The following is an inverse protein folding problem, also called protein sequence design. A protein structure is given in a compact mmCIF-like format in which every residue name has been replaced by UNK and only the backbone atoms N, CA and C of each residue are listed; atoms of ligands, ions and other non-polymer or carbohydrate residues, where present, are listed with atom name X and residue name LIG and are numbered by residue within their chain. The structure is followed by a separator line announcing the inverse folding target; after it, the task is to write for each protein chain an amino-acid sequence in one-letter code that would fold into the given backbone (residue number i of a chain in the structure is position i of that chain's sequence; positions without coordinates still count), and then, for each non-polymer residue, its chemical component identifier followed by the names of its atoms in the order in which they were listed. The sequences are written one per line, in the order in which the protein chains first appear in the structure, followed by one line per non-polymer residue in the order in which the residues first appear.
data_IF_489486769762
#
_entry.id   IF_489486769762
#
_cell.length_a   1.000
_cell.length_b   1.000
_cell.length_c   1.000
_cell.angle_alpha   90.00
_cell.angle_beta   90.00
_cell.angle_gamma   90.00
#
_symmetry.space_group_name_H-M   'P 1'
#
loop_
_entity.id
_entity.type
_entity.pdbx_description
1 polymer ?
#
# COMPACT_ATOMS: atom_id res chain seq x y z
N UNK A 1 21.09 -3.55 -36.43
CA UNK A 1 19.57 -3.26 -37.09
C UNK A 1 18.61 -3.94 -36.98
N UNK A 2 18.92 -5.55 -37.46
CA UNK A 2 17.68 -6.85 -37.02
C UNK A 2 17.88 -7.09 -35.57
N UNK A 3 18.71 -6.65 -34.49
CA UNK A 3 18.75 -6.92 -33.32
C UNK A 3 16.94 -5.52 -32.87
N UNK A 4 17.37 -4.57 -33.37
CA UNK A 4 16.33 -3.43 -32.75
C UNK A 4 15.09 -3.81 -33.78
N UNK A 5 14.55 -4.16 -34.82
CA UNK A 5 13.61 -4.80 -35.32
C UNK A 5 13.04 -5.79 -34.48
N UNK A 6 13.38 -6.78 -33.75
CA UNK A 6 13.36 -7.38 -33.21
C UNK A 6 12.91 -7.44 -31.84
N UNK A 7 13.58 -6.49 -31.43
CA UNK A 7 13.25 -5.50 -29.77
C UNK A 7 11.97 -5.21 -30.20
N UNK A 8 11.85 -4.29 -31.32
CA UNK A 8 10.36 -3.44 -30.94
C UNK A 8 9.24 -4.60 -31.73
N UNK A 9 9.45 -5.55 -32.25
CA UNK A 9 8.33 -6.66 -32.55
C UNK A 9 8.10 -7.58 -31.30
N UNK A 10 9.08 -8.20 -30.75
CA UNK A 10 9.34 -8.68 -28.95
C UNK A 10 8.11 -7.51 -28.36
N UNK A 11 8.49 -6.58 -28.05
CA UNK A 11 7.95 -5.06 -27.50
C UNK A 11 6.21 -5.13 -27.69
N UNK A 12 5.95 -4.83 -28.71
CA UNK A 12 4.35 -5.00 -29.67
C UNK A 12 4.08 -6.03 -29.30
N UNK A 13 4.29 -7.04 -29.23
CA UNK A 13 3.60 -8.48 -28.66
C UNK A 13 2.87 -8.98 -27.72
N UNK A 14 4.12 -8.31 -27.24
CA UNK A 14 4.22 -8.37 -25.36
C UNK A 14 3.37 -7.49 -24.68
N UNK A 15 2.74 -6.60 -25.34
CA UNK A 15 2.02 -5.20 -25.19
C UNK A 15 0.49 -6.16 -25.37
N UNK A 16 0.42 -6.29 -26.68
CA UNK A 16 -0.90 -6.94 -27.27
C UNK A 16 -1.23 -8.38 -26.35
N UNK A 17 -0.26 -8.67 -25.91
CA UNK A 17 -0.56 -10.06 -25.14
C UNK A 17 -1.00 -9.39 -23.81
N UNK A 18 -0.28 -8.98 -23.60
CA UNK A 18 -0.23 -7.90 -21.81
C UNK A 18 -1.77 -7.28 -21.95
N UNK A 19 -2.25 -6.86 -22.92
CA UNK A 19 -3.33 -5.86 -23.21
C UNK A 19 -4.60 -7.12 -23.50
N UNK A 20 -4.07 -8.17 -24.23
CA UNK A 20 -5.48 -9.51 -24.60
C UNK A 20 -5.55 -10.00 -22.84
N UNK A 21 -4.79 -10.18 -22.14
CA UNK A 21 -5.12 -10.62 -20.83
C UNK A 21 -6.22 -9.54 -20.08
N UNK A 22 -5.09 -8.79 -20.21
CA UNK A 22 -5.56 -7.33 -19.17
C UNK A 22 -7.37 -7.23 -19.48
N UNK A 23 -7.56 -7.08 -20.48
CA UNK A 23 -8.60 -7.01 -21.58
C UNK A 23 -9.98 -7.69 -20.99
N UNK A 24 -9.16 -9.52 -21.27
CA UNK A 24 -9.73 -10.56 -20.51
C UNK A 24 -10.42 -10.25 -18.92
N UNK A 25 -9.19 -9.98 -17.94
CA UNK A 25 -9.52 -9.55 -16.36
C UNK A 25 -10.42 -8.62 -16.46
N UNK A 26 -10.28 -7.42 -16.86
CA UNK A 26 -11.18 -6.39 -17.19
C UNK A 26 -12.54 -6.76 -17.70
N UNK A 27 -13.01 -7.60 -18.26
CA UNK A 27 -14.32 -8.13 -18.81
C UNK A 27 -14.97 -8.78 -17.96
N UNK A 28 -13.95 -9.89 -17.20
CA UNK A 28 -14.40 -10.66 -15.97
C UNK A 28 -15.03 -10.23 -15.08
N UNK A 29 -13.90 -9.04 -14.85
CA UNK A 29 -14.23 -8.23 -13.37
C UNK A 29 -15.64 -7.60 -13.69
N UNK A 30 -16.07 -6.97 -14.70
CA UNK A 30 -17.08 -5.61 -15.42
C UNK A 30 -18.43 -6.58 -15.54
N UNK A 31 -18.19 -8.13 -15.50
CA UNK A 31 -19.52 -8.83 -16.02
C UNK A 31 -20.24 -8.79 -15.10
N UNK A 32 -21.92 -8.56 -14.97
CA UNK A 32 -22.94 -8.49 -14.06
C UNK A 32 -22.70 -10.00 -13.71
N UNK A 33 -23.38 -9.96 -12.49
CA UNK A 33 -23.11 -11.21 -11.39
C UNK A 33 -24.30 -11.86 -12.00
N UNK A 34 -23.72 -12.65 -12.53
CA UNK A 34 -24.60 -14.29 -13.19
C UNK A 34 -24.93 -15.22 -12.10
N UNK A 35 -25.79 -15.21 -11.66
CA UNK A 35 -25.80 -16.21 -10.96
C UNK A 35 -25.51 -18.15 -11.11
N UNK A 36 -25.80 -18.26 -12.33
CA UNK A 36 -25.92 -18.89 -13.28
C UNK A 36 -24.50 -19.63 -13.19
N UNK A 37 -23.37 -18.65 -13.30
CA UNK A 37 -21.95 -18.44 -13.32
C UNK A 37 -21.45 -19.80 -12.19
N UNK A 38 -21.96 -19.31 -11.06
CA UNK A 38 -21.25 -19.94 -9.61
C UNK A 38 -21.47 -21.91 -9.65
N UNK A 39 -22.27 -21.96 -10.65
CA UNK A 39 -23.13 -23.69 -10.97
C UNK A 39 -21.81 -24.39 -11.53
N UNK A 40 -21.43 -23.62 -12.93
CA UNK A 40 -20.55 -24.14 -13.97
C UNK A 40 -19.03 -24.63 -13.11
N UNK A 41 -18.77 -25.71 -13.55
CA UNK A 41 -17.72 -26.58 -12.79
C UNK A 41 -16.55 -25.85 -13.13
N UNK A 42 -16.17 -24.90 -14.34
CA UNK A 42 -15.19 -24.31 -14.81
C UNK A 42 -14.56 -22.97 -13.80
N UNK A 43 -16.62 -22.26 -12.74
CA UNK A 43 -16.05 -21.33 -11.90
C UNK A 43 -15.35 -21.71 -10.94
N UNK A 44 -15.52 -23.05 -10.48
CA UNK A 44 -14.60 -23.51 -9.14
C UNK A 44 -13.09 -23.82 -9.80
N UNK A 45 -12.86 -24.31 -10.83
CA UNK A 45 -11.55 -24.18 -11.36
C UNK A 45 -11.19 -22.72 -11.32
N UNK A 46 -11.47 -21.52 -11.87
CA UNK A 46 -10.98 -20.16 -12.01
C UNK A 46 -10.90 -19.67 -10.67
N UNK A 47 -11.59 -20.18 -10.03
CA UNK A 47 -11.83 -19.78 -8.52
C UNK A 47 -10.45 -20.04 -7.95
N UNK A 48 -10.16 -21.46 -7.75
CA UNK A 48 -9.48 -22.05 -7.38
C UNK A 48 -7.78 -21.48 -7.80
N UNK A 49 -7.74 -21.37 -8.76
CA UNK A 49 -6.76 -20.80 -9.23
C UNK A 49 -6.02 -19.71 -9.48
N UNK A 50 -7.40 -18.76 -9.46
CA UNK A 50 -7.24 -17.31 -8.79
C UNK A 50 -7.27 -16.54 -7.84
N UNK A 51 -7.49 -17.83 -6.33
CA UNK A 51 -7.11 -17.91 -5.11
C UNK A 51 -5.56 -18.09 -4.56
N UNK A 52 -5.43 -19.21 -5.95
CA UNK A 52 -4.04 -19.61 -5.57
C UNK A 52 -2.83 -18.84 -6.10
N UNK A 53 -3.10 -17.65 -6.80
CA UNK A 53 -2.71 -16.72 -7.44
C UNK A 53 -2.41 -15.58 -6.54
N UNK A 54 -3.63 -15.44 -5.94
CA UNK A 54 -3.79 -14.27 -4.70
C UNK A 54 -2.17 -14.16 -3.83
N UNK A 55 -2.93 -15.51 -3.18
CA UNK A 55 -2.21 -16.07 -2.12
C UNK A 55 -0.92 -15.59 -1.93
N UNK A 56 0.36 -15.47 -2.86
CA UNK A 56 1.25 -14.74 -2.58
C UNK A 56 1.48 -13.31 -2.80
N UNK A 57 0.94 -13.03 -4.01
CA UNK A 57 0.88 -11.66 -3.78
C UNK A 57 0.28 -10.43 -2.62
N UNK A 58 -0.99 -11.39 -1.88
CA UNK A 58 -0.87 -10.78 -0.44
C UNK A 58 0.05 -11.06 1.10
N UNK A 59 0.61 -12.22 0.45
CA UNK A 59 1.95 -12.58 1.66
C UNK A 59 3.01 -11.32 1.09
N UNK A 60 3.14 -11.18 0.13
CA UNK A 60 4.35 -9.58 -0.62
C UNK A 60 3.65 -8.44 -0.09
N UNK A 61 2.45 -8.44 -0.25
CA UNK A 61 1.25 -7.08 0.36
C UNK A 61 2.05 -7.01 1.77
N UNK A 62 1.90 -8.19 2.85
CA UNK A 62 1.85 -8.06 4.26
C UNK A 62 3.42 -7.54 4.48
N UNK A 63 3.91 -8.58 4.08
CA UNK A 63 5.60 -7.98 3.94
C UNK A 63 6.11 -6.85 4.13
N UNK A 64 5.36 -6.24 2.37
CA UNK A 64 5.54 -4.78 2.50
C UNK A 64 4.77 -3.79 3.58
N UNK A 65 3.68 -4.13 4.36
CA UNK A 65 2.84 -3.37 5.13
C UNK A 65 3.69 -3.47 6.60
N UNK A 66 4.90 -4.75 6.77
CA UNK A 66 5.86 -4.78 7.89
C UNK A 66 7.10 -3.85 7.81
N UNK A 67 7.42 -3.70 6.43
CA UNK A 67 8.52 -2.82 6.52
C UNK A 67 8.01 -1.38 6.15
N UNK A 68 6.87 -0.89 6.06
CA UNK A 68 6.05 0.06 6.20
C UNK A 68 6.02 0.74 7.62
N UNK A 69 5.55 -0.53 8.49
CA UNK A 69 5.42 -0.31 10.02
C UNK A 69 6.76 0.09 10.46
N UNK A 70 7.95 -0.81 10.20
CA UNK A 70 9.23 -0.75 10.91
C UNK A 70 9.95 0.33 10.32
N UNK A 71 9.37 1.36 9.59
CA UNK A 71 9.65 2.78 9.02
C UNK A 71 9.42 3.53 9.84
N UNK A 72 7.95 3.57 9.91
CA UNK A 72 6.88 4.75 10.69
C UNK A 72 7.27 4.39 11.75
N UNK A 73 7.50 3.55 13.06
CA UNK A 73 8.60 3.42 14.48
C UNK A 73 9.27 3.61 14.60
N UNK A 74 10.25 4.21 13.44
CA UNK A 74 11.71 4.66 13.77
C UNK A 74 11.38 6.56 13.51
N UNK A 75 10.30 6.48 12.51
CA UNK A 75 10.34 8.29 12.88
C UNK A 75 9.03 8.51 13.81
N UNK A 76 8.60 7.75 14.03
CA UNK A 76 7.60 8.07 15.48
C UNK A 76 8.85 8.55 16.58
N UNK A 77 9.84 7.44 16.59
CA UNK A 77 10.72 7.61 18.53
C UNK A 77 11.54 8.98 17.85
N UNK A 78 11.75 9.20 17.06
CA UNK A 78 12.07 9.99 16.69
C UNK A 78 11.45 12.26 16.66
N UNK A 79 10.35 11.97 16.38
CA UNK A 79 9.17 12.52 16.07
C UNK A 79 8.23 13.17 17.77
N UNK A 80 8.03 12.01 18.46
CA UNK A 80 7.62 12.10 19.23
C UNK A 80 6.36 11.98 19.72
N UNK A 81 5.47 11.79 18.71
CA UNK A 81 3.71 11.53 18.16
C UNK A 81 3.27 10.47 17.66
N UNK A 82 2.69 9.49 18.71
CA UNK A 82 1.81 8.84 19.17
C UNK A 82 1.03 8.47 17.81
N UNK A 83 0.37 9.25 17.57
CA UNK A 83 -0.55 9.20 15.94
C UNK A 83 0.21 8.10 14.92
N UNK A 84 1.33 8.27 14.77
CA UNK A 84 2.13 7.54 13.23
C UNK A 84 1.87 6.56 14.18
N UNK A 85 2.51 5.79 15.08
CA UNK A 85 2.25 4.28 15.51
C UNK A 85 1.06 3.65 15.44
N UNK A 86 -0.05 4.68 15.70
CA UNK A 86 -1.09 4.07 15.93
C UNK A 86 -1.72 4.03 14.10
N UNK A 87 -1.84 4.72 13.32
CA UNK A 87 -1.76 4.74 11.85
C UNK A 87 -1.23 3.65 11.28
N UNK A 88 0.32 3.55 11.58
CA UNK A 88 0.89 2.09 10.56
C UNK A 88 0.43 0.76 11.17
N UNK A 89 0.22 0.75 12.58
CA UNK A 89 -0.48 -0.35 13.53
C UNK A 89 -2.32 -0.88 12.61
N UNK A 90 -2.51 0.11 12.56
CA UNK A 90 -4.19 0.35 12.05
C UNK A 90 -3.87 0.02 10.16
N UNK A 91 -2.93 -0.07 9.68
CA UNK A 91 -2.30 -0.35 8.46
C UNK A 91 -2.34 -1.51 8.02
N UNK A 92 -1.32 -2.08 9.32
CA UNK A 92 -1.02 -3.45 9.27
C UNK A 92 -2.20 -4.41 9.38
N UNK A 93 -3.38 -3.96 10.24
CA UNK A 93 -4.44 -5.00 10.54
C UNK A 93 -4.93 -4.86 9.19
N UNK A 94 -5.24 -3.39 8.33
CA UNK A 94 -5.95 -3.49 7.41
C UNK A 94 -5.51 -4.03 5.82
N UNK A 95 -4.21 -4.60 6.19
CA UNK A 95 -3.38 -4.90 5.15
C UNK A 95 -3.44 -6.67 5.43
N UNK A 96 -3.47 -6.88 6.76
CA UNK A 96 -3.95 -8.67 6.82
C UNK A 96 -5.58 -8.66 6.26
N UNK A 97 -6.47 -8.24 6.80
CA UNK A 97 -8.04 -7.81 7.03
C UNK A 97 -8.38 -7.83 5.42
N UNK A 98 -7.79 -7.58 4.64
CA UNK A 98 -8.31 -6.73 3.12
C UNK A 98 -8.58 -7.72 2.25
N UNK A 99 -8.00 -9.29 2.82
CA UNK A 99 -9.40 -10.44 1.70
C UNK A 99 -10.87 -10.20 2.06
N UNK A 100 -10.84 -9.62 3.58
CA UNK A 100 -12.11 -9.69 3.87
C UNK A 100 -13.36 -8.25 3.49
N UNK A 101 -12.67 -7.17 2.82
CA UNK A 101 -13.43 -6.12 2.26
C UNK A 101 -13.34 -5.56 3.15
N UNK A 102 -13.33 -5.51 4.58
CA UNK A 102 -13.64 -4.88 5.93
C UNK A 102 -11.58 -4.15 6.15
N UNK A 103 -10.74 -4.88 5.21
CA UNK A 103 -9.23 -4.67 5.25
C UNK A 103 -9.05 -3.14 4.65
N UNK A 104 -9.89 -3.06 3.64
CA UNK A 104 -9.82 -1.70 2.50
C UNK A 104 -10.41 -0.40 3.45
N UNK A 105 -11.56 -0.45 4.54
CA UNK A 105 -12.10 0.40 5.13
C UNK A 105 -10.89 0.72 6.15
N UNK A 106 -10.43 -0.71 7.34
CA UNK A 106 -9.39 -0.25 7.84
C UNK A 106 -8.03 0.51 6.95
N UNK A 107 -7.79 -0.27 6.14
CA UNK A 107 -6.47 1.15 5.12
C UNK A 107 -6.82 2.06 5.01
N UNK A 108 -8.32 2.99 4.20
CA UNK A 108 -8.68 3.75 4.83
C UNK A 108 -8.51 5.11 5.30
N UNK A 109 -8.85 4.58 6.48
CA UNK A 109 -8.88 4.75 8.43
C UNK A 109 -7.08 5.08 8.35
N UNK A 110 -6.66 4.20 7.94
CA UNK A 110 -4.90 4.45 8.32
C UNK A 110 -4.75 5.52 7.84
N UNK A 111 -4.82 5.52 6.67
CA UNK A 111 -4.26 6.63 5.56
C UNK A 111 -4.71 8.20 5.81
N UNK A 112 -6.49 8.13 6.28
CA UNK A 112 -6.72 9.75 7.12
C UNK A 112 -5.75 9.59 8.17
N UNK A 113 -5.65 9.04 9.33
CA UNK A 113 -4.96 9.01 10.37
C UNK A 113 -3.16 9.28 9.83
N UNK A 114 -2.68 9.22 9.23
CA UNK A 114 -1.36 9.13 8.50
C UNK A 114 -1.16 10.72 7.96
N UNK A 115 -1.98 11.38 7.35
CA UNK A 115 -2.76 12.70 6.81
C UNK A 115 -2.72 13.33 8.21
N UNK A 116 -3.09 13.01 9.11
CA UNK A 116 -3.61 13.86 10.71
C UNK A 116 -2.48 13.78 10.90
N UNK A 117 -1.23 13.04 11.65
CA UNK A 117 -0.40 12.71 11.80
C UNK A 117 0.69 13.84 11.10
N UNK A 118 0.75 13.79 9.55
CA UNK A 118 1.91 14.35 9.09
C UNK A 118 1.83 16.05 9.63
N UNK A 119 -0.13 16.58 9.72
CA UNK A 119 0.14 17.71 10.00
C UNK A 119 0.37 18.27 11.47
N UNK A 120 -0.02 17.21 12.52
CA UNK A 120 0.88 17.06 13.74
C UNK A 120 2.13 17.15 14.29
N UNK A 121 3.05 17.23 13.02
CA UNK A 121 4.35 17.06 12.92
C UNK A 121 5.13 18.97 13.91
N UNK A 122 5.30 19.31 14.65
CA UNK A 122 5.17 20.06 15.58
C UNK A 122 6.74 20.77 14.28
N UNK A 123 6.38 22.11 13.58
CA UNK A 123 7.23 23.03 13.21
C UNK A 123 8.67 23.15 13.48
N UNK A 124 8.70 23.75 14.79
CA UNK A 124 9.88 23.49 16.06
C UNK A 124 10.62 23.03 16.46
N UNK A 125 11.66 22.21 15.73
CA UNK A 125 13.33 21.93 15.76
C UNK A 125 13.12 22.68 17.39
N UNK A 126 13.29 21.82 18.94
CA UNK A 126 13.87 22.06 20.07
C UNK A 126 14.99 23.69 19.55
N UNK A 127 14.49 24.76 20.00
CA UNK A 127 15.82 25.97 19.90
C UNK A 127 16.70 25.48 20.66
N UNK A 128 17.81 25.50 20.19
CA UNK A 128 18.93 24.89 20.90
C UNK A 128 19.09 25.93 22.46
N UNK A 129 19.35 25.41 23.40
CA UNK A 129 19.47 26.46 24.39
C UNK A 129 19.90 27.76 24.23
N UNK A 130 19.74 28.71 24.42
CA UNK A 130 20.34 30.39 23.57
C UNK A 130 21.33 30.49 25.04
N UNK A 131 22.44 30.44 25.00
CA UNK A 131 23.81 30.53 26.21
C UNK A 131 23.16 31.87 27.03
N UNK A 132 23.17 31.57 28.10
CA UNK A 132 22.40 32.52 29.27
C UNK A 132 23.17 33.70 29.15
N UNK A 133 22.43 34.81 28.84
CA UNK A 133 23.01 36.23 28.04
C UNK A 133 23.23 36.45 29.66
N UNK A 134 24.78 37.14 29.80
CA UNK A 134 25.16 37.30 30.91
C UNK A 134 24.60 38.69 31.45
N UNK A 135 23.75 38.55 32.43
CA UNK A 135 22.82 39.50 33.33
C UNK A 135 24.03 40.85 33.17
N UNK A 136 23.55 41.68 32.62
CA UNK A 136 24.45 43.10 32.40
C UNK A 136 24.10 44.05 33.88
N UNK A 137 24.87 43.69 34.88
CA UNK A 137 25.07 44.30 35.99
C UNK A 137 25.17 45.34 36.03
N UNK A 138 24.15 46.94 36.16
CA UNK A 138 24.25 47.92 36.18
C UNK A 138 25.37 48.60 37.30
N UNK A 139 25.85 49.44 36.54
CA UNK A 139 27.11 49.39 38.11
C UNK A 139 26.59 50.87 38.52
#
# INVERSE_FOLDING_TARGET
MISVILAIVGLVIGIVLAAAVFFSFYRGFMMPFEPSAFMRPRFFTFLTAFILALVPIWIFYIASAIFLKKSYDTIASKLNISMFRTAALLYLIGAVLVIVFIGFIIIFIAEVLQAVAFFSIPEQAPLPPQPAQPAVQPM
#
